data_IF_857052953289
#
_entry.id   IF_857052953289
#
_cell.length_a   1.000
_cell.length_b   1.000
_cell.length_c   1.000
_cell.angle_alpha   90.00
_cell.angle_beta   90.00
_cell.angle_gamma   90.00
#
_symmetry.space_group_name_H-M   'P 1'
#
loop_
_entity.id
_entity.type
_entity.pdbx_description
1 polymer ?
#
# COMPACT_ATOMS: atom_id res chain seq x y z
N UNK A 1 22.70 -0.09 7.82
CA UNK A 1 21.59 0.51 7.70
C UNK A 1 20.57 0.68 9.05
N UNK A 2 20.20 2.18 8.84
CA UNK A 2 19.65 2.24 10.27
C UNK A 2 17.98 1.70 10.00
N UNK A 3 17.02 1.10 11.08
CA UNK A 3 15.41 0.81 10.39
C UNK A 3 14.81 1.85 11.42
N UNK A 4 14.40 2.92 10.26
CA UNK A 4 13.67 3.91 10.61
C UNK A 4 14.12 4.85 11.10
N UNK A 5 13.17 6.10 11.70
CA UNK A 5 14.27 7.28 11.84
C UNK A 5 13.44 8.37 13.34
N UNK A 6 14.23 8.80 14.41
CA UNK A 6 13.43 9.32 15.26
C UNK A 6 13.45 10.80 15.09
N UNK A 7 12.49 11.63 15.93
CA UNK A 7 11.92 12.74 15.54
C UNK A 7 13.07 13.58 15.11
N UNK A 8 14.19 13.67 15.71
CA UNK A 8 15.43 14.62 15.42
C UNK A 8 16.24 14.49 14.24
N UNK A 9 15.54 13.20 13.73
CA UNK A 9 16.40 12.95 12.65
C UNK A 9 15.85 13.13 10.59
N UNK A 10 14.47 13.59 11.02
CA UNK A 10 13.72 14.12 10.34
C UNK A 10 14.24 16.02 9.89
N UNK A 11 14.08 16.27 8.67
CA UNK A 11 14.78 17.79 7.82
C UNK A 11 13.63 17.96 6.85
N UNK A 12 13.19 19.11 7.62
CA UNK A 12 11.80 19.15 6.48
C UNK A 12 11.76 19.67 5.08
N UNK A 13 11.51 19.34 4.14
CA UNK A 13 11.71 19.10 3.09
C UNK A 13 12.21 18.06 2.55
N UNK A 14 12.63 16.79 3.17
CA UNK A 14 13.20 15.84 2.87
C UNK A 14 12.62 14.84 2.02
N UNK A 15 12.87 14.46 0.78
CA UNK A 15 13.10 13.15 0.18
C UNK A 15 12.99 11.95 0.41
N UNK A 16 12.17 11.20 0.22
CA UNK A 16 12.33 9.74 0.23
C UNK A 16 12.21 8.47 -0.47
N UNK A 17 13.34 8.44 -0.76
CA UNK A 17 13.18 7.29 -1.86
C UNK A 17 13.19 5.55 -1.65
N UNK A 18 12.11 5.23 -1.61
CA UNK A 18 11.89 4.00 -0.70
C UNK A 18 12.37 2.68 -1.87
N UNK A 19 12.90 1.76 -0.88
CA UNK A 19 13.39 0.51 -2.01
C UNK A 19 13.82 -0.73 -0.97
N UNK A 20 13.76 -1.79 -1.58
CA UNK A 20 12.79 -1.94 -2.96
C UNK A 20 11.56 -2.24 -2.86
N UNK A 21 11.22 -1.60 -3.86
CA UNK A 21 9.81 -1.67 -4.05
C UNK A 21 9.54 -3.16 -4.87
N UNK A 22 7.91 -3.07 -5.01
CA UNK A 22 7.56 -4.28 -5.90
C UNK A 22 6.33 -4.31 -6.41
N UNK A 23 5.92 -4.99 -7.70
CA UNK A 23 5.09 -5.00 -8.29
C UNK A 23 3.55 -5.60 -7.23
N UNK A 24 2.29 -5.02 -7.87
CA UNK A 24 1.01 -5.68 -7.01
C UNK A 24 0.34 -6.37 -8.19
N UNK A 25 -0.26 -7.62 -8.03
CA UNK A 25 -0.43 -8.91 -8.72
C UNK A 25 -1.94 -8.31 -8.26
N UNK A 26 -2.89 -9.37 -9.70
CA UNK A 26 -4.31 -9.51 -9.10
C UNK A 26 -4.39 -10.43 -8.08
N UNK A 27 -3.29 -11.71 -7.76
CA UNK A 27 -3.72 -12.15 -6.92
C UNK A 27 -3.47 -11.42 -5.62
N UNK A 28 -2.56 -10.86 -5.37
CA UNK A 28 -2.18 -9.89 -3.93
C UNK A 28 -3.95 -9.18 -3.63
N UNK A 29 -4.65 -8.31 -4.87
CA UNK A 29 -5.56 -7.87 -4.61
C UNK A 29 -6.47 -8.66 -4.25
N UNK A 30 -6.52 -10.10 -4.85
CA UNK A 30 -8.07 -11.05 -4.44
C UNK A 30 -7.74 -11.46 -3.16
N UNK A 31 -6.55 -11.45 -2.96
CA UNK A 31 -6.01 -12.48 -1.23
C UNK A 31 -6.47 -10.96 -0.43
N UNK A 32 -6.33 -10.17 -0.93
CA UNK A 32 -6.53 -8.92 0.41
C UNK A 32 -8.36 -8.76 0.49
N UNK A 33 -8.68 -8.89 -0.89
CA UNK A 33 -10.13 -8.49 -0.87
C UNK A 33 -10.65 -10.10 0.52
N UNK A 34 -10.37 -11.03 -0.08
CA UNK A 34 -11.16 -11.87 0.78
C UNK A 34 -10.25 -12.24 2.40
N UNK A 35 -9.05 -11.67 2.93
CA UNK A 35 -9.16 -11.30 4.17
C UNK A 35 -9.38 -10.44 4.48
N UNK A 36 -10.19 -9.22 4.30
CA UNK A 36 -10.78 -8.30 4.60
C UNK A 36 -12.29 -8.29 4.29
N UNK A 37 -12.65 -9.54 3.68
CA UNK A 37 -14.19 -9.25 3.34
C UNK A 37 -14.75 -8.31 2.24
N UNK A 38 -13.66 -7.15 1.83
CA UNK A 38 -14.09 -6.72 0.55
C UNK A 38 -14.60 -7.31 -0.33
N UNK A 39 -16.06 -7.49 -0.96
CA UNK A 39 -16.23 -8.42 -1.77
C UNK A 39 -16.77 -7.55 -2.70
N UNK A 40 -16.50 -6.03 -3.69
CA UNK A 40 -17.00 -4.91 -4.44
C UNK A 40 -16.49 -5.71 -5.66
N UNK A 41 -17.02 -5.62 -6.39
CA UNK A 41 -17.06 -5.97 -7.79
C UNK A 41 -15.94 -5.39 -8.40
N UNK A 42 -15.82 -4.64 -8.72
CA UNK A 42 -15.35 -3.58 -9.09
C UNK A 42 -13.28 -4.08 -9.08
N UNK A 43 -13.20 -4.98 -7.76
CA UNK A 43 -12.14 -5.21 -7.06
C UNK A 43 -11.75 -6.75 -7.41
N UNK A 44 -12.81 -7.39 -7.73
CA UNK A 44 -12.83 -9.44 -7.80
C UNK A 44 -13.43 -10.06 -9.22
N UNK A 45 -14.34 -9.20 -9.60
CA UNK A 45 -15.11 -9.49 -11.00
C UNK A 45 -14.75 -9.00 -11.90
N UNK A 46 -14.08 -9.87 -13.19
CA UNK A 46 -13.36 -9.33 -14.57
C UNK A 46 -14.28 -8.61 -14.80
N UNK A 47 -15.60 -9.56 -15.21
CA UNK A 47 -16.92 -9.01 -16.13
C UNK A 47 -17.31 -8.04 -15.74
N UNK A 48 -17.44 -7.67 -14.26
CA UNK A 48 -18.13 -6.38 -13.66
C UNK A 48 -17.23 -5.32 -14.49
N UNK A 49 -15.33 -5.31 -13.74
CA UNK A 49 -14.73 -4.76 -14.18
C UNK A 49 -14.77 -4.12 -15.67
N UNK A 50 -14.51 -4.90 -16.42
CA UNK A 50 -14.46 -4.82 -17.78
C UNK A 50 -15.89 -3.99 -18.50
N UNK A 51 -17.23 -3.66 -17.60
CA UNK A 51 -17.81 -2.77 -18.03
C UNK A 51 -17.73 -1.62 -17.31
N UNK A 52 -16.97 -1.54 -16.81
CA UNK A 52 -17.23 0.17 -16.41
C UNK A 52 -16.05 0.70 -17.14
N UNK A 53 -15.66 2.13 -16.44
CA UNK A 53 -14.45 3.02 -17.26
C UNK A 53 -12.91 2.79 -17.09
N UNK A 54 -13.00 1.61 -15.83
CA UNK A 54 -11.24 1.52 -15.86
C UNK A 54 -11.02 -0.02 -16.62
N UNK A 55 -12.08 -0.49 -17.43
CA UNK A 55 -11.86 -1.54 -18.18
C UNK A 55 -11.41 -3.00 -17.63
N UNK A 56 -10.98 -2.91 -16.11
CA UNK A 56 -10.26 -3.76 -16.06
C UNK A 56 -10.44 -3.71 -14.14
N UNK A 57 -10.19 -4.99 -13.50
CA UNK A 57 -10.28 -4.80 -11.69
C UNK A 57 -9.10 -3.67 -11.27
N UNK A 58 -9.41 -3.00 -10.06
CA UNK A 58 -8.98 -1.73 -9.58
C UNK A 58 -8.35 -3.08 -8.32
N UNK A 59 -7.46 -2.32 -8.05
CA UNK A 59 -6.66 -2.74 -6.80
C UNK A 59 -7.24 -2.44 -5.65
N UNK A 60 -7.85 -2.60 -4.72
CA UNK A 60 -7.89 -2.19 -3.27
C UNK A 60 -7.12 -0.85 -2.76
N UNK A 61 -7.06 0.62 -2.28
CA UNK A 61 -6.65 1.46 -2.44
C UNK A 61 -5.67 1.42 -1.04
N UNK A 62 -6.79 0.61 0.06
CA UNK A 62 -5.64 0.17 1.22
C UNK A 62 -4.91 -0.85 1.05
N UNK A 63 -4.98 -1.96 0.07
CA UNK A 63 -3.50 -2.22 -0.17
C UNK A 63 -2.14 -1.86 -0.71
N UNK A 64 -2.89 -1.00 -1.21
CA UNK A 64 -1.68 0.11 -1.90
C UNK A 64 -0.92 1.06 -0.58
N UNK A 65 -2.25 1.23 0.18
CA UNK A 65 -1.65 2.46 1.37
C UNK A 65 -0.45 1.89 1.92
N UNK A 66 -1.21 0.11 2.25
CA UNK A 66 -0.33 -0.62 3.63
C UNK A 66 1.08 -1.22 2.75
N UNK A 67 1.14 -1.31 1.11
CA UNK A 67 2.62 -1.35 0.95
C UNK A 67 2.92 0.14 0.97
N UNK A 68 2.90 1.07 0.38
CA UNK A 68 3.57 1.96 0.39
C UNK A 68 3.89 2.24 2.20
N UNK A 69 3.59 2.00 3.31
CA UNK A 69 3.67 2.27 4.50
C UNK A 69 4.45 1.60 4.85
N UNK A 70 4.68 0.33 4.27
CA UNK A 70 4.94 -0.83 4.60
C UNK A 70 6.98 -0.16 4.19
N UNK A 71 6.89 -0.08 2.49
CA UNK A 71 8.15 0.52 2.27
C UNK A 71 8.93 1.72 3.08
N UNK A 72 8.28 2.48 4.26
CA UNK A 72 8.46 3.42 4.90
C UNK A 72 9.05 3.29 5.46
N UNK A 73 9.09 1.95 6.42
CA UNK A 73 9.55 1.78 7.49
C UNK A 73 11.02 1.48 7.71
N UNK A 74 11.53 1.68 6.92
CA UNK A 74 13.28 1.85 6.98
C UNK A 74 13.57 2.87 7.17
N UNK A 75 12.96 3.79 6.56
CA UNK A 75 13.19 5.16 6.43
C UNK A 75 12.98 6.43 6.92
N UNK A 76 11.42 5.70 7.35
CA UNK A 76 10.83 6.74 8.14
C UNK A 76 10.18 6.50 9.71
N UNK A 77 9.11 4.90 9.45
CA UNK A 77 8.60 4.76 10.83
C UNK A 77 8.81 3.70 11.64
N UNK A 78 9.80 3.19 11.36
CA UNK A 78 10.56 2.07 12.22
C UNK A 78 10.65 2.24 13.45
N UNK A 79 11.05 3.55 13.81
CA UNK A 79 11.03 3.74 15.48
C UNK A 79 9.53 4.56 16.12
N UNK A 80 8.75 4.47 15.08
CA UNK A 80 7.85 5.20 15.75
C UNK A 80 6.76 4.10 16.61
N UNK A 81 6.44 5.05 18.07
CA UNK A 81 5.45 4.42 18.53
C UNK A 81 4.25 3.63 18.34
N UNK A 82 3.69 4.80 17.36
CA UNK A 82 2.22 4.32 17.41
C UNK A 82 1.95 5.00 15.44
N UNK A 83 1.27 4.24 14.85
CA UNK A 83 0.28 4.92 13.53
C UNK A 83 -0.76 5.51 13.50
N UNK A 84 -1.23 6.83 13.92
CA UNK A 84 -2.51 7.53 14.26
C UNK A 84 -2.80 8.08 13.22
N UNK A 85 -2.49 8.13 12.03
CA UNK A 85 -3.40 8.81 10.63
C UNK A 85 -4.71 8.23 10.23
#
# INVERSE_FOLDING_TARGET
MEFGRYFEQFTEGDIYKHWPGRTITESDDMLFCMLTMNHHPLHIDKNYAEGTQFKQNVVVGNLVMDIAFGMSVEDVSGKAIANLS
#
